data_IF_243909612168
#
_entry.id   IF_243909612168
#
_cell.length_a   1.000
_cell.length_b   1.000
_cell.length_c   1.000
_cell.angle_alpha   90.00
_cell.angle_beta   90.00
_cell.angle_gamma   90.00
#
_symmetry.space_group_name_H-M   'P 1'
#
loop_
_entity.id
_entity.type
_entity.pdbx_description
1 polymer ?
#
# COMPACT_ATOMS: atom_id res chain seq x y z
N UNK A 1 -9.59 -5.74 29.90
CA UNK A 1 -8.40 -5.32 29.18
C UNK A 1 -7.65 -6.12 29.53
N UNK A 2 -6.86 -7.35 28.73
CA UNK A 2 -6.32 -8.42 28.98
C UNK A 2 -4.86 -7.86 29.00
N UNK A 3 -3.89 -8.28 29.76
CA UNK A 3 -1.97 -8.01 29.68
C UNK A 3 -1.65 -7.91 28.42
N UNK A 4 -2.14 -8.75 27.70
CA UNK A 4 -1.91 -8.51 25.80
C UNK A 4 -2.49 -7.60 25.01
N UNK A 5 -3.77 -6.89 25.39
CA UNK A 5 -4.56 -6.12 25.13
C UNK A 5 -3.63 -4.51 25.19
N UNK A 6 -2.94 -4.78 27.02
CA UNK A 6 -2.58 -3.92 27.42
C UNK A 6 -1.37 -3.34 26.97
N UNK A 7 -0.46 -4.50 26.41
CA UNK A 7 0.97 -4.25 26.06
C UNK A 7 0.75 -3.83 24.21
N UNK A 8 -0.07 -4.19 23.51
CA UNK A 8 0.02 -3.79 22.13
C UNK A 8 -0.28 -2.60 22.13
N UNK A 9 -1.62 -2.07 23.56
CA UNK A 9 -1.78 -0.28 23.28
C UNK A 9 -0.59 0.80 23.97
N UNK A 10 0.29 -0.12 24.78
CA UNK A 10 1.57 0.73 25.09
C UNK A 10 2.47 0.91 23.77
N UNK A 11 2.90 -0.09 23.14
CA UNK A 11 3.70 -0.44 22.17
C UNK A 11 3.31 0.49 20.98
N UNK A 12 1.76 0.58 20.79
CA UNK A 12 1.04 1.32 19.75
C UNK A 12 1.80 2.92 19.88
N UNK A 13 0.89 3.01 21.04
CA UNK A 13 1.35 4.72 21.83
C UNK A 13 2.95 5.08 21.77
N UNK A 14 3.50 4.39 21.75
CA UNK A 14 5.17 4.13 21.60
C UNK A 14 5.81 4.47 20.33
N UNK A 15 5.16 4.11 19.56
CA UNK A 15 5.36 4.22 17.84
C UNK A 15 4.51 5.15 17.08
N UNK A 16 3.58 5.78 18.07
CA UNK A 16 2.65 6.87 17.56
C UNK A 16 3.46 7.88 17.97
N UNK A 17 3.97 8.40 19.00
CA UNK A 17 4.76 9.26 18.86
C UNK A 17 5.80 9.43 18.47
N UNK A 18 6.51 8.46 18.53
CA UNK A 18 7.81 8.51 17.59
C UNK A 18 7.63 8.32 15.82
N UNK A 19 6.45 7.93 15.68
CA UNK A 19 6.07 8.36 14.18
C UNK A 19 5.00 10.00 13.78
N UNK A 20 4.79 10.75 15.27
CA UNK A 20 3.83 11.85 14.90
C UNK A 20 5.09 12.66 14.29
N UNK A 21 4.62 14.02 13.56
CA UNK A 21 5.57 14.95 13.11
C UNK A 21 6.71 15.77 13.90
N UNK A 22 7.22 15.42 12.99
CA UNK A 22 8.99 15.62 13.70
C UNK A 22 9.59 15.05 14.19
N UNK A 23 9.03 13.60 14.93
CA UNK A 23 9.52 12.39 15.13
C UNK A 23 10.75 11.36 14.50
N UNK A 24 11.46 10.47 14.71
CA UNK A 24 12.26 9.86 14.52
C UNK A 24 11.95 8.48 13.16
N UNK A 25 10.77 8.37 13.44
CA UNK A 25 9.65 7.21 12.32
C UNK A 25 8.77 8.07 11.77
N UNK A 26 8.92 9.32 11.80
CA UNK A 26 7.56 10.18 10.73
C UNK A 26 8.17 10.00 9.00
N UNK A 27 7.05 9.88 8.29
CA UNK A 27 7.76 9.78 6.47
C UNK A 27 8.56 10.72 6.23
N UNK A 28 8.63 12.16 6.87
CA UNK A 28 8.80 13.22 6.18
C UNK A 28 10.45 13.46 6.85
N UNK A 29 10.32 12.11 7.80
CA UNK A 29 11.81 12.49 9.11
C UNK A 29 13.25 12.39 8.50
N UNK A 30 13.90 13.73 8.70
CA UNK A 30 15.62 13.15 8.37
C UNK A 30 16.45 12.09 7.96
N UNK A 31 15.86 10.46 8.92
CA UNK A 31 16.16 9.51 8.51
C UNK A 31 15.96 8.44 7.31
N UNK A 32 14.80 9.32 6.57
CA UNK A 32 14.40 9.19 5.43
C UNK A 32 15.10 8.31 4.39
N UNK A 33 15.23 7.03 3.44
CA UNK A 33 15.99 6.38 2.65
C UNK A 33 16.35 7.24 2.01
N UNK A 34 15.20 7.94 0.87
CA UNK A 34 15.86 9.24 0.22
C UNK A 34 16.84 10.42 0.45
N UNK A 35 16.68 10.22 1.49
CA UNK A 35 18.19 11.59 2.18
C UNK A 35 19.00 10.90 2.30
N UNK A 36 19.14 9.73 3.21
CA UNK A 36 20.29 8.95 3.52
C UNK A 36 21.01 8.86 2.50
N UNK A 37 20.64 8.21 1.03
CA UNK A 37 21.32 7.86 0.12
C UNK A 37 21.35 9.17 -0.74
N UNK A 38 21.09 9.79 -0.89
CA UNK A 38 20.44 10.62 -2.10
C UNK A 38 21.90 11.11 -3.08
N UNK A 39 23.02 10.89 -2.49
CA UNK A 39 24.31 10.69 -3.40
C UNK A 39 25.02 9.27 -3.66
N UNK A 40 24.36 8.17 -3.13
CA UNK A 40 24.48 6.97 -3.28
C UNK A 40 24.27 6.62 -4.59
N UNK A 41 25.76 6.00 -5.60
CA UNK A 41 25.40 5.73 -6.72
C UNK A 41 25.08 3.72 -6.63
N UNK A 42 25.33 3.49 -5.11
CA UNK A 42 25.08 2.28 -4.43
C UNK A 42 23.72 1.70 -4.69
N UNK A 43 22.97 2.58 -4.45
CA UNK A 43 21.60 3.25 -3.83
C UNK A 43 20.72 2.95 -5.28
N UNK A 44 21.23 3.83 -6.51
CA UNK A 44 20.75 3.66 -8.17
C UNK A 44 20.83 2.32 -8.72
N UNK A 45 22.18 1.79 -8.30
CA UNK A 45 22.31 0.66 -8.60
C UNK A 45 21.17 -1.06 -8.31
N UNK A 46 21.14 -0.70 -6.71
CA UNK A 46 20.36 -1.06 -6.18
C UNK A 46 18.85 -1.22 -6.49
N UNK A 47 17.83 0.31 -6.93
CA UNK A 47 16.90 0.63 -7.41
C UNK A 47 16.51 -0.50 -8.60
N UNK A 48 17.49 -0.33 -9.84
CA UNK A 48 17.47 -1.00 -10.76
C UNK A 48 17.50 -2.68 -10.83
N UNK A 49 18.22 -3.49 -9.08
CA UNK A 49 17.86 -4.29 -9.08
C UNK A 49 16.74 -5.12 -8.61
N UNK A 50 15.95 -4.14 -7.35
CA UNK A 50 15.07 -3.74 -7.32
C UNK A 50 13.37 -4.21 -8.49
N UNK A 51 13.92 -3.24 -9.11
CA UNK A 51 12.95 -3.18 -9.94
C UNK A 51 13.29 -4.33 -11.41
N UNK A 52 14.63 -4.65 -11.46
CA UNK A 52 14.67 -6.18 -11.78
C UNK A 52 13.88 -7.24 -11.40
N UNK A 53 14.21 -7.49 -10.13
CA UNK A 53 13.34 -8.44 -9.15
C UNK A 53 12.02 -8.70 -9.67
N UNK A 54 11.37 -7.33 -9.36
CA UNK A 54 9.90 -6.76 -9.59
C UNK A 54 9.13 -7.40 -11.00
N UNK A 55 10.00 -7.30 -11.49
CA UNK A 55 10.23 -7.58 -13.14
C UNK A 55 9.92 -8.93 -13.65
N UNK A 56 10.73 -9.99 -13.28
CA UNK A 56 11.25 -11.42 -12.97
C UNK A 56 9.80 -12.27 -12.16
N UNK A 57 9.58 -11.19 -11.22
CA UNK A 57 8.55 -12.46 -10.88
C UNK A 57 7.03 -12.69 -11.47
N UNK A 58 6.69 -14.12 -11.71
CA UNK A 58 5.97 -14.27 -12.82
C UNK A 58 5.86 -13.98 -14.26
N UNK A 59 4.91 -14.74 -14.94
CA UNK A 59 4.73 -14.42 -16.38
C UNK A 59 2.98 -13.40 -16.81
N UNK A 60 2.94 -12.50 -16.87
CA UNK A 60 1.73 -11.74 -16.61
C UNK A 60 1.50 -11.99 -18.44
N UNK A 61 0.27 -12.16 -18.87
CA UNK A 61 -0.47 -11.68 -20.08
C UNK A 61 -0.60 -9.97 -20.48
N UNK A 62 0.11 -9.89 -21.85
CA UNK A 62 -0.13 -8.95 -22.49
C UNK A 62 -1.42 -8.45 -23.17
N UNK A 63 -2.31 -8.68 -22.57
CA UNK A 63 -3.74 -7.79 -23.07
C UNK A 63 -3.98 -6.59 -22.77
N UNK A 64 -3.22 -5.63 -22.23
CA UNK A 64 -3.61 -4.73 -21.80
C UNK A 64 -4.79 -4.15 -20.99
N UNK A 65 -4.96 -5.22 -19.19
CA UNK A 65 -5.87 -5.18 -18.43
C UNK A 65 -5.37 -4.31 -17.53
N UNK A 66 -6.07 -3.46 -16.91
CA UNK A 66 -5.90 -3.39 -15.12
C UNK A 66 -6.44 -3.33 -14.32
N UNK A 67 -6.38 -3.50 -13.32
CA UNK A 67 -6.99 -3.55 -11.57
C UNK A 67 -6.23 -3.03 -10.83
N UNK A 68 -7.14 -2.05 -10.12
CA UNK A 68 -6.84 -1.03 -9.73
C UNK A 68 -7.61 -1.12 -8.27
N UNK A 69 -6.68 -1.26 -7.04
CA UNK A 69 -7.35 -0.84 -5.63
C UNK A 69 -7.52 0.31 -5.15
N UNK A 70 -8.88 0.55 -4.61
CA UNK A 70 -9.12 1.52 -3.80
C UNK A 70 -9.77 1.30 -2.29
N UNK A 71 -9.47 2.28 -0.84
CA UNK A 71 -9.77 2.27 -0.16
C UNK A 71 -9.03 2.35 1.00
N UNK A 72 -8.70 3.01 2.43
CA UNK A 72 -7.71 3.13 3.90
C UNK A 72 -6.99 1.88 3.79
N UNK A 73 -6.02 2.05 4.56
CA UNK A 73 -5.21 1.40 5.11
C UNK A 73 -5.64 0.18 5.78
N UNK A 74 -5.40 -1.02 5.96
CA UNK A 74 -6.06 -1.86 6.87
C UNK A 74 -7.37 -2.26 5.98
N UNK A 75 -7.45 -1.57 5.17
CA UNK A 75 -9.23 -1.74 4.84
C UNK A 75 -9.59 -3.42 4.05
N UNK A 76 -8.82 -4.14 3.98
CA UNK A 76 -8.70 -5.85 3.46
C UNK A 76 -8.87 -5.55 1.26
N UNK A 77 -7.95 -4.81 1.34
CA UNK A 77 -7.71 -4.57 -0.59
C UNK A 77 -7.42 -5.85 -1.02
N UNK A 78 -5.79 -5.96 -0.55
CA UNK A 78 -5.59 -7.01 -1.34
C UNK A 78 -5.82 -8.56 -1.26
N UNK A 79 -6.83 -8.39 -0.13
CA UNK A 79 -7.51 -9.61 0.37
C UNK A 79 -8.80 -9.92 -0.69
N UNK A 80 -9.32 -8.97 -0.81
CA UNK A 80 -10.35 -8.43 -2.02
C UNK A 80 -10.44 -8.95 -3.43
N UNK A 81 -8.69 -8.05 -3.85
CA UNK A 81 -8.68 -8.46 -5.61
C UNK A 81 -8.16 -10.26 -5.47
N UNK A 82 -7.77 -10.44 -4.34
CA UNK A 82 -7.29 -12.09 -4.57
C UNK A 82 -8.82 -12.85 -4.45
N UNK A 83 -9.60 -12.50 -3.63
CA UNK A 83 -10.71 -13.26 -4.08
C UNK A 83 -11.46 -12.70 -5.42
N UNK A 84 -11.58 -11.72 -6.21
CA UNK A 84 -12.54 -11.35 -7.06
C UNK A 84 -11.75 -11.56 -8.68
N UNK A 85 -10.37 -11.26 -8.33
CA UNK A 85 -9.87 -11.25 -9.61
C UNK A 85 -9.16 -12.85 -10.55
N UNK A 86 -9.96 -13.41 -11.01
CA UNK A 86 -9.62 -14.78 -11.66
C UNK A 86 -7.94 -14.31 -12.39
N UNK A 87 -7.46 -15.58 -12.09
CA UNK A 87 -6.32 -16.00 -12.75
C UNK A 87 -5.50 -14.21 -12.30
N UNK A 88 -5.29 -14.97 -11.16
CA UNK A 88 -4.38 -13.60 -10.72
C UNK A 88 -2.77 -13.57 -10.89
N UNK A 89 -2.61 -14.82 -11.32
CA UNK A 89 -1.30 -14.93 -11.86
C UNK A 89 -0.78 -14.52 -13.35
N UNK A 90 -1.79 -14.19 -13.94
CA UNK A 90 -1.90 -13.57 -15.14
C UNK A 90 -1.78 -12.13 -15.05
N UNK A 91 -1.55 -11.74 -13.97
CA UNK A 91 -1.06 -9.98 -13.77
C UNK A 91 0.19 -9.77 -13.39
N UNK A 92 0.89 -8.77 -13.27
CA UNK A 92 1.75 -8.45 -13.02
C UNK A 92 0.80 -7.58 -11.75
N UNK A 93 1.34 -7.85 -10.34
CA UNK A 93 0.99 -6.69 -9.03
C UNK A 93 2.36 -5.72 -9.02
N UNK A 94 1.90 -4.73 -8.97
CA UNK A 94 2.93 -3.27 -8.55
C UNK A 94 2.03 -3.22 -6.71
N UNK A 95 3.04 -3.51 -5.91
CA UNK A 95 2.63 -2.80 -4.35
C UNK A 95 4.10 -2.23 -3.93
N UNK A 96 3.96 -1.25 -3.90
CA UNK A 96 4.73 -0.31 -3.26
C UNK A 96 5.14 -0.79 -1.85
N UNK A 97 4.11 -1.31 -0.73
CA UNK A 97 4.83 -2.53 0.02
C UNK A 97 5.20 -3.38 0.71
N UNK A 98 5.49 -4.38 -1.16
CA UNK A 98 6.13 -5.51 -1.47
C UNK A 98 7.76 -4.66 -1.63
N UNK A 99 7.72 -3.66 -2.60
CA UNK A 99 9.19 -2.70 -2.34
C UNK A 99 9.62 -2.32 -0.85
N UNK A 100 8.97 -2.24 -0.18
CA UNK A 100 9.87 -1.39 1.55
C UNK A 100 10.23 -2.61 2.15
N UNK A 101 9.86 -3.93 1.74
CA UNK A 101 10.88 -5.01 2.16
C UNK A 101 12.28 -5.21 2.13
N UNK A 102 12.41 -5.19 0.35
CA UNK A 102 13.71 -4.96 -0.07
C UNK A 102 14.44 -3.41 0.11
N UNK A 103 13.88 -2.39 0.65
CA UNK A 103 14.57 -1.46 0.87
C UNK A 103 14.56 -1.06 2.15
N UNK A 104 14.10 -1.91 3.42
CA UNK A 104 13.99 -2.00 4.88
C UNK A 104 15.21 -3.19 4.75
N UNK A 105 15.42 -4.27 4.44
CA UNK A 105 16.50 -5.59 4.32
C UNK A 105 17.79 -4.74 3.98
N UNK A 106 18.04 -4.09 2.53
CA UNK A 106 19.10 -2.94 2.35
C UNK A 106 19.62 -2.33 3.47
N UNK A 107 18.54 -1.20 4.14
CA UNK A 107 18.89 -0.88 4.77
C UNK A 107 19.64 -0.83 6.43
N UNK A 108 18.86 -2.06 6.72
CA UNK A 108 19.65 -3.06 7.65
C UNK A 108 21.12 -3.11 7.67
N UNK A 109 21.13 -4.19 6.34
CA UNK A 109 22.50 -4.19 5.68
C UNK A 109 23.61 -3.67 5.69
N UNK A 110 22.93 -2.18 5.63
CA UNK A 110 23.69 -0.75 5.96
C UNK A 110 23.98 -0.47 6.98
N UNK A 111 23.21 -0.70 7.76
CA UNK A 111 23.36 -0.10 9.72
C UNK A 111 22.94 1.16 9.54
N UNK A 112 22.09 1.26 8.95
CA UNK A 112 21.92 3.29 8.58
C UNK A 112 20.70 3.23 9.66
N UNK A 113 19.96 2.40 9.96
CA UNK A 113 19.08 2.65 11.36
C UNK A 113 19.64 1.92 12.56
N UNK A 114 20.76 1.49 12.77
CA UNK A 114 21.18 1.03 14.47
C UNK A 114 20.94 1.72 15.22
N UNK A 115 20.77 2.87 15.52
CA UNK A 115 20.46 3.55 16.43
C UNK A 115 18.71 3.62 17.23
N UNK A 116 18.04 3.26 15.67
CA UNK A 116 16.22 3.46 16.02
C UNK A 116 16.11 1.47 16.75
N UNK A 117 16.89 0.62 15.75
CA UNK A 117 17.07 -0.57 16.18
C UNK A 117 17.43 -0.78 17.70
N UNK A 118 18.15 -0.35 18.68
CA UNK A 118 18.43 -0.58 19.77
C UNK A 118 17.50 -0.06 20.97
N UNK A 119 16.27 0.86 20.59
CA UNK A 119 15.38 1.10 21.24
C UNK A 119 14.59 0.10 21.91
N UNK A 120 14.35 -0.13 23.05
CA UNK A 120 13.68 -1.17 23.82
C UNK A 120 12.06 -0.49 23.96
N UNK A 121 10.79 -1.14 23.39
CA UNK A 121 9.51 -0.86 23.27
C UNK A 121 8.97 -1.28 24.95
N UNK A 122 7.85 -0.87 25.22
CA UNK A 122 6.82 -1.42 26.37
C UNK A 122 6.71 -3.48 26.45
N UNK A 123 7.35 -4.22 25.17
CA UNK A 123 6.75 -5.30 25.37
C UNK A 123 8.51 -5.93 25.45
N UNK A 124 9.47 -5.16 25.61
CA UNK A 124 10.44 -5.26 26.19
C UNK A 124 11.04 -6.03 24.79
N UNK A 125 10.82 -6.05 23.71
CA UNK A 125 11.63 -6.14 22.53
C UNK A 125 12.12 -4.81 21.98
N UNK A 126 12.98 -4.90 21.09
CA UNK A 126 13.05 -3.41 19.87
C UNK A 126 12.16 -3.30 19.05
N UNK A 127 11.66 -2.16 18.21
CA UNK A 127 11.86 -1.58 17.05
C UNK A 127 11.88 -3.24 15.90
N UNK A 128 10.87 -3.28 15.45
CA UNK A 128 10.79 -4.39 14.38
C UNK A 128 10.86 -3.83 12.87
N UNK A 129 11.58 -4.33 12.15
CA UNK A 129 12.44 -3.96 10.71
C UNK A 129 10.82 -2.82 9.70
N UNK A 130 10.19 -3.72 9.99
CA UNK A 130 8.75 -3.35 8.94
C UNK A 130 8.06 -1.91 10.05
N UNK A 131 8.47 -1.89 11.21
CA UNK A 131 7.83 -0.67 12.00
C UNK A 131 8.96 0.75 11.56
N UNK A 132 9.61 0.29 10.87
CA UNK A 132 10.60 1.60 9.53
C UNK A 132 9.60 1.71 8.13
N UNK A 133 8.91 1.37 8.06
CA UNK A 133 7.92 1.22 6.44
C UNK A 133 8.06 2.97 6.69
N UNK A 134 7.74 3.72 7.67
CA UNK A 134 7.42 4.95 6.73
C UNK A 134 8.71 5.77 6.20
N UNK A 135 9.65 5.36 6.77
CA UNK A 135 11.48 6.11 6.42
C UNK A 135 11.61 5.61 4.76
N UNK A 136 10.91 4.58 4.33
CA UNK A 136 10.80 4.03 3.05
C UNK A 136 9.91 4.57 2.22
N UNK A 137 8.79 4.89 2.84
CA UNK A 137 7.90 4.99 1.93
C UNK A 137 7.93 6.07 0.76
N UNK A 138 8.02 6.89 0.65
CA UNK A 138 8.35 7.66 -1.04
C UNK A 138 9.11 6.96 -1.97
N UNK A 139 10.11 6.58 -1.63
CA UNK A 139 10.93 6.00 -2.31
C UNK A 139 10.57 4.63 -2.66
N UNK A 140 9.77 3.95 -1.80
CA UNK A 140 8.85 2.64 -2.54
C UNK A 140 7.92 3.35 -3.63
N UNK A 141 7.17 4.26 -3.35
CA UNK A 141 6.40 4.62 -4.14
C UNK A 141 7.12 5.10 -5.56
N UNK A 142 8.15 5.63 -5.27
CA UNK A 142 8.90 6.35 -6.94
C UNK A 142 9.48 5.17 -7.19
N UNK A 143 9.72 4.12 -6.90
CA UNK A 143 9.97 2.61 -7.24
C UNK A 143 8.77 1.98 -8.13
N UNK A 144 7.26 1.74 -7.18
CA UNK A 144 6.39 1.36 -8.03
C UNK A 144 6.19 2.10 -8.70
N UNK A 145 6.03 3.36 -9.12
CA UNK A 145 5.73 4.04 -10.08
C UNK A 145 7.13 3.90 -11.44
N UNK A 146 7.91 3.68 -11.23
CA UNK A 146 8.98 3.47 -12.41
C UNK A 146 8.51 2.22 -12.77
N UNK A 147 8.15 0.86 -12.08
CA UNK A 147 8.00 -0.37 -12.26
C UNK A 147 6.75 -0.78 -13.18
N UNK A 148 5.48 0.71 -12.51
CA UNK A 148 4.26 0.41 -13.28
C UNK A 148 4.27 1.01 -14.73
N UNK A 149 5.53 1.94 -14.68
CA UNK A 149 5.99 2.81 -16.19
C UNK A 149 6.47 1.37 -17.25
N UNK A 150 7.34 0.74 -16.75
CA UNK A 150 7.65 -0.33 -17.22
C UNK A 150 6.53 -1.21 -18.00
N UNK A 151 5.54 -1.65 -16.96
CA UNK A 151 4.68 -2.78 -17.46
C UNK A 151 3.82 -2.29 -18.31
N UNK A 152 3.30 -0.81 -18.23
CA UNK A 152 2.18 -0.22 -19.06
C UNK A 152 2.95 -0.39 -20.09
N UNK A 153 3.97 0.27 -20.71
CA UNK A 153 5.14 0.15 -22.08
C UNK A 153 5.19 -1.30 -22.86
N UNK A 154 5.01 -2.27 -21.83
CA UNK A 154 4.90 -3.38 -22.48
C UNK A 154 3.40 -4.32 -22.86
N UNK A 155 2.62 -3.01 -22.13
CA UNK A 155 1.08 -3.72 -22.56
C UNK A 155 0.69 -4.90 -21.42
N UNK A 156 1.60 -5.25 -20.12
CA UNK A 156 1.55 -6.02 -19.15
C UNK A 156 -0.07 -6.14 -18.34
N UNK A 157 -0.81 -7.25 -18.12
CA UNK A 157 -1.71 -6.78 -17.52
C UNK A 157 -1.51 -6.71 -15.92
N UNK A 158 -1.79 -5.73 -15.58
CA UNK A 158 -1.32 -5.32 -13.77
C UNK A 158 -2.54 -5.38 -13.20
N UNK A 159 -1.95 -5.02 -11.76
CA UNK A 159 -2.76 -4.73 -10.64
C UNK A 159 -2.07 -3.72 -10.38
N UNK A 160 -2.65 -2.69 -9.96
CA UNK A 160 -2.07 -1.31 -9.57
C UNK A 160 -2.57 -1.20 -7.49
N UNK A 161 -1.71 -1.79 -6.72
CA UNK A 161 -2.28 -2.11 -5.24
C UNK A 161 -1.92 -0.15 -4.85
N UNK A 162 -2.71 0.27 -4.22
CA UNK A 162 -2.89 1.84 -3.87
C UNK A 162 -4.23 1.66 -2.94
N UNK A 163 -4.24 3.14 -2.04
CA UNK A 163 -5.50 3.55 -1.56
C UNK A 163 -6.64 4.72 -2.32
N UNK A 164 -5.94 4.95 -3.58
CA UNK A 164 -6.18 6.60 -4.36
C UNK A 164 -6.41 7.70 -3.50
N UNK A 165 -6.17 7.63 -2.32
CA UNK A 165 -6.35 8.71 -1.43
C UNK A 165 -6.24 10.29 -2.03
N UNK A 166 -5.48 10.41 -3.11
CA UNK A 166 -5.08 11.50 -3.79
C UNK A 166 -6.12 11.40 -5.32
N UNK A 167 -6.73 12.78 -5.34
CA UNK A 167 -7.52 13.06 -6.54
C UNK A 167 -6.91 12.82 -7.56
N UNK A 168 -6.29 13.40 -8.25
CA UNK A 168 -5.80 13.81 -9.01
C UNK A 168 -5.17 12.16 -9.80
N UNK A 169 -4.76 11.51 -8.63
CA UNK A 169 -3.43 10.01 -8.86
C UNK A 169 -4.75 9.23 -10.00
N UNK A 170 -5.70 9.14 -9.67
CA UNK A 170 -6.69 8.13 -10.71
C UNK A 170 -7.16 8.94 -12.16
N UNK A 171 -7.23 10.18 -11.93
CA UNK A 171 -7.21 10.79 -13.48
C UNK A 171 -5.79 10.79 -14.39
N UNK A 172 -4.60 11.02 -13.38
CA UNK A 172 -3.19 10.74 -14.23
C UNK A 172 -3.15 9.24 -14.45
N UNK A 173 -3.54 7.73 -13.81
CA UNK A 173 -3.24 6.92 -14.00
C UNK A 173 -4.20 6.50 -15.20
N UNK A 174 -5.84 7.00 -15.18
CA UNK A 174 -6.78 6.58 -16.60
C UNK A 174 -5.99 6.90 -17.89
N UNK A 175 -5.48 8.29 -17.88
CA UNK A 175 -4.59 9.05 -19.14
C UNK A 175 -3.67 7.87 -19.45
N UNK A 176 -2.37 7.80 -18.34
CA UNK A 176 -1.28 7.07 -18.93
C UNK A 176 -1.49 5.77 -19.40
N UNK A 177 -2.87 4.55 -19.03
CA UNK A 177 -3.46 3.83 -19.18
C UNK A 177 -4.47 4.02 -20.81
N UNK A 178 -4.98 4.53 -20.99
CA UNK A 178 -5.50 5.27 -22.26
C UNK A 178 -4.64 5.47 -23.06
N UNK A 179 -3.33 6.11 -22.93
CA UNK A 179 -2.23 6.74 -23.92
C UNK A 179 -1.74 5.06 -24.59
N UNK A 180 -1.30 4.36 -23.23
CA UNK A 180 -0.95 2.80 -23.70
C UNK A 180 -1.84 1.71 -24.36
N UNK A 181 -3.20 2.34 -24.59
CA UNK A 181 -4.15 1.44 -25.35
C UNK A 181 -4.73 0.44 -24.94
N UNK A 182 -4.98 0.49 -23.08
CA UNK A 182 -5.36 0.02 -22.40
C UNK A 182 -6.72 -0.41 -22.89
N UNK A 183 -7.47 -1.87 -22.90
CA UNK A 183 -8.87 -1.64 -23.45
C UNK A 183 -10.14 -1.96 -22.22
N UNK A 184 -9.33 -1.99 -20.43
CA UNK A 184 -10.53 -2.17 -19.63
C UNK A 184 -9.46 -2.24 -18.48
N UNK A 185 -10.56 -1.46 -17.43
CA UNK A 185 -9.79 -0.75 -16.33
C UNK A 185 -11.39 -1.30 -15.45
N UNK A 186 -10.61 -2.70 -14.28
CA UNK A 186 -11.95 -2.56 -12.75
C UNK A 186 -11.12 -1.71 -12.13
N UNK A 187 -11.77 -1.28 -11.05
CA UNK A 187 -11.17 -0.88 -9.86
C UNK A 187 -11.90 -1.69 -8.78
N UNK A 188 -11.19 -2.61 -7.24
CA UNK A 188 -12.16 -2.78 -6.64
C UNK A 188 -11.64 -1.82 -5.51
N UNK A 189 -12.67 -0.61 -4.56
CA UNK A 189 -13.04 -0.42 -3.86
C UNK A 189 -13.18 -0.81 -2.27
N UNK A 190 -12.34 -1.28 -1.40
CA UNK A 190 -12.54 -1.68 0.19
C UNK A 190 -13.20 -0.31 1.09
N UNK A 191 -14.70 -0.76 1.31
CA UNK A 191 -15.06 0.50 2.12
C UNK A 191 -15.30 0.15 3.59
N UNK A 192 -14.63 0.85 4.39
CA UNK A 192 -15.11 0.26 5.64
C UNK A 192 -15.03 1.33 6.43
N UNK A 193 -15.55 1.46 7.74
CA UNK A 193 -15.57 3.02 9.09
C UNK A 193 -14.18 2.93 9.62
N UNK A 194 -13.84 3.97 9.73
CA UNK A 194 -12.61 4.48 10.38
C UNK A 194 -11.83 3.89 11.19
N UNK A 195 -12.97 3.50 12.48
CA UNK A 195 -12.92 2.78 13.79
C UNK A 195 -12.46 1.15 12.91
N UNK A 196 -12.78 0.82 11.85
CA UNK A 196 -12.60 -0.44 11.71
C UNK A 196 -11.33 -0.78 11.29
N UNK A 197 -10.63 0.35 10.19
CA UNK A 197 -9.70 0.30 9.62
C UNK A 197 -8.98 0.47 10.64
N UNK A 198 -8.92 1.31 11.50
CA UNK A 198 -7.90 1.62 12.99
C UNK A 198 -7.68 0.46 13.91
N UNK A 199 -8.81 -0.40 13.72
CA UNK A 199 -8.53 -1.50 14.75
C UNK A 199 -8.14 -2.78 14.01
N UNK A 200 -8.16 -3.18 12.65
CA UNK A 200 -7.18 -3.76 11.67
C UNK A 200 -6.47 -3.34 11.29
N UNK A 201 -5.91 -2.48 11.29
CA UNK A 201 -4.19 -2.13 11.27
C UNK A 201 -3.08 -2.31 12.77
N UNK A 202 -3.76 -2.29 13.72
CA UNK A 202 -3.25 -2.16 14.88
C UNK A 202 -3.52 -4.01 15.22
N UNK A 203 -4.18 -4.63 14.53
CA UNK A 203 -4.76 -6.23 14.82
C UNK A 203 -3.07 -6.92 13.69
N UNK A 204 -3.63 -6.21 12.47
CA UNK A 204 -2.86 -6.89 11.56
C UNK A 204 -1.10 -6.10 12.12
N UNK A 205 -0.61 -5.52 12.42
CA UNK A 205 0.28 -5.00 12.96
C UNK A 205 1.39 -6.01 13.91
N UNK A 206 0.19 -5.93 15.20
CA UNK A 206 0.78 -6.67 16.35
C UNK A 206 0.84 -8.09 16.07
N UNK A 207 0.05 -8.53 14.80
CA UNK A 207 0.44 -10.28 14.79
C UNK A 207 1.30 -10.25 14.20
N UNK A 208 2.03 -9.21 13.04
CA UNK A 208 3.30 -9.55 12.39
C UNK A 208 4.57 -9.05 13.89
N UNK A 209 4.08 -8.16 14.98
CA UNK A 209 5.32 -8.07 15.75
C UNK A 209 5.65 -8.86 16.89
N UNK A 210 4.28 -9.94 16.86
CA UNK A 210 4.29 -11.12 17.94
C UNK A 210 5.52 -12.33 16.71
N UNK A 211 4.57 -12.51 14.95
CA UNK A 211 5.55 -13.15 14.57
C UNK A 211 6.95 -12.84 14.37
N UNK A 212 7.34 -11.95 14.28
CA UNK A 212 8.79 -11.15 14.96
C UNK A 212 9.69 -11.74 16.01
N UNK A 213 8.85 -11.30 17.14
CA UNK A 213 9.12 -11.68 18.70
C UNK A 213 9.45 -13.29 18.59
N UNK A 214 8.67 -13.96 17.96
CA UNK A 214 8.87 -15.38 18.05
C UNK A 214 9.45 -16.00 17.02
N UNK A 215 9.84 -15.21 16.23
CA UNK A 215 11.00 -16.12 14.86
C UNK A 215 10.58 -16.70 13.92
N UNK A 216 9.36 -16.43 13.66
CA UNK A 216 8.76 -17.02 12.62
C UNK A 216 8.41 -15.97 11.25
N UNK A 217 8.66 -14.49 11.38
CA UNK A 217 8.87 -14.02 10.53
C UNK A 217 10.26 -12.25 10.66
N UNK A 218 11.00 -12.52 9.58
CA UNK A 218 12.08 -11.76 10.07
C UNK A 218 12.07 -10.06 10.07
N UNK A 219 11.25 -10.02 9.93
CA UNK A 219 10.69 -8.02 9.50
C UNK A 219 9.51 -7.44 10.35
N UNK A 220 8.39 -8.48 10.93
CA UNK A 220 7.34 -8.61 11.53
C UNK A 220 6.42 -7.75 10.96
N UNK A 221 5.51 -6.55 11.69
CA UNK A 221 4.70 -6.39 11.43
C UNK A 221 4.30 -4.68 10.80
N UNK A 222 3.96 -4.12 10.04
CA UNK A 222 3.94 -2.51 9.50
C UNK A 222 2.98 -1.86 10.21
N UNK A 223 3.95 -0.84 11.45
CA UNK A 223 3.14 -0.37 11.97
C UNK A 223 2.07 0.93 11.07
N UNK A 224 1.06 1.03 11.58
CA UNK A 224 0.44 2.68 10.43
C UNK A 224 0.08 3.40 11.68
N UNK A 225 0.57 4.65 11.35
CA UNK A 225 0.05 5.77 12.47
C UNK A 225 -1.68 5.78 11.59
N UNK A 226 -1.67 6.16 13.03
CA UNK A 226 -3.36 6.98 13.04
C UNK A 226 -3.71 7.97 12.08
N UNK A 227 -2.96 9.02 11.91
CA UNK A 227 -2.84 10.07 10.45
C UNK A 227 -3.03 9.69 9.34
N UNK A 228 -2.33 8.37 9.18
CA UNK A 228 -2.11 7.88 7.14
C UNK A 228 -3.80 7.05 7.36
N UNK A 229 -4.37 6.49 8.22
CA UNK A 229 -5.94 6.29 8.38
C UNK A 229 -6.74 7.51 8.25
N UNK A 230 -6.94 8.58 8.96
CA UNK A 230 -7.28 9.61 9.40
C UNK A 230 -7.48 10.74 8.10
N UNK A 231 -6.44 10.66 7.67
CA UNK A 231 -6.67 11.30 6.08
C UNK A 231 -7.64 10.90 5.39
N UNK A 232 -7.96 9.38 5.20
CA UNK A 232 -8.58 9.13 4.03
C UNK A 232 -10.10 9.21 5.09
N UNK A 233 -10.67 9.55 5.73
CA UNK A 233 -12.15 9.96 6.29
C UNK A 233 -12.07 11.59 6.74
N UNK A 234 -12.65 12.07 5.72
CA UNK A 234 -13.39 13.71 5.87
C UNK A 234 -14.51 13.83 6.86
N UNK A 235 -14.68 14.79 7.61
CA UNK A 235 -15.62 14.76 8.75
C UNK A 235 -17.10 14.24 8.86
N UNK A 236 -17.33 14.46 7.01
CA UNK A 236 -18.75 14.15 6.88
C UNK A 236 -18.51 13.36 5.29
N UNK A 237 -19.17 12.84 5.23
CA UNK A 237 -19.42 11.86 4.19
C UNK A 237 -18.67 10.67 4.12
N UNK A 238 -18.17 9.57 2.50
CA UNK A 238 -17.65 8.30 2.53
C UNK A 238 -16.02 8.63 2.49
N UNK A 239 -15.57 7.41 2.43
CA UNK A 239 -13.61 7.17 2.81
C UNK A 239 -13.64 8.18 0.89
N UNK A 240 -12.62 9.24 1.22
CA UNK A 240 -12.23 9.82 0.17
C UNK A 240 -11.36 8.76 -0.77
N UNK A 241 -10.56 7.28 -0.65
CA UNK A 241 -10.63 6.66 -1.46
C UNK A 241 -11.56 6.10 -2.44
N UNK A 242 -12.51 6.04 -1.51
CA UNK A 242 -14.09 5.47 -2.78
C UNK A 242 -14.08 6.62 -3.61
N UNK A 243 -14.98 7.34 -3.00
CA UNK A 243 -14.95 8.88 -3.62
C UNK A 243 -14.60 9.24 -4.93
N UNK A 244 -12.85 9.15 -4.92
CA UNK A 244 -11.98 9.15 -6.26
C UNK A 244 -12.16 7.90 -7.08
N UNK A 245 -12.33 6.12 -6.54
CA UNK A 245 -12.40 5.00 -7.31
C UNK A 245 -14.25 5.48 -7.81
N UNK A 246 -15.04 5.88 -7.51
CA UNK A 246 -16.08 6.14 -8.66
C UNK A 246 -16.00 7.69 -9.12
N UNK A 247 -14.80 8.44 -8.92
CA UNK A 247 -15.01 9.30 -9.84
C UNK A 247 -13.81 9.31 -11.45
N UNK A 248 -13.20 7.59 -11.18
CA UNK A 248 -12.76 7.67 -12.39
C UNK A 248 -14.05 7.36 -13.88
N UNK A 249 -15.24 6.47 -12.89
CA UNK A 249 -16.33 6.60 -14.17
C UNK A 249 -17.11 8.12 -15.11
N UNK A 250 -16.49 8.99 -14.11
CA UNK A 250 -16.88 10.10 -14.45
C UNK A 250 -15.03 10.58 -15.54
N UNK A 251 -14.42 10.04 -15.08
CA UNK A 251 -13.26 10.35 -16.39
C UNK A 251 -13.54 9.38 -18.12
N UNK A 252 -13.77 8.20 -17.34
CA UNK A 252 -13.93 7.43 -18.48
C UNK A 252 -15.19 7.80 -19.68
N UNK A 253 -15.81 8.83 -19.19
CA UNK A 253 -16.99 9.92 -19.94
C UNK A 253 -16.13 9.82 -21.33
N UNK A 254 -15.24 10.39 -20.98
CA UNK A 254 -13.90 10.52 -22.58
C UNK A 254 -14.04 9.70 -23.31
N UNK A 255 -14.28 8.40 -23.40
CA UNK A 255 -14.10 7.53 -24.18
C UNK A 255 -12.77 6.94 -24.66
N UNK A 256 -11.25 6.92 -23.96
CA UNK A 256 -10.39 6.77 -24.26
C UNK A 256 -10.27 5.31 -23.76
N UNK A 257 -10.59 4.84 -23.36
CA UNK A 257 -10.39 3.37 -22.72
C UNK A 257 -12.24 2.66 -22.62
N UNK A 258 -12.51 1.80 -23.78
CA UNK A 258 -13.80 1.17 -23.76
C UNK A 258 -14.29 0.58 -22.23
N UNK A 259 -14.16 0.13 -21.72
CA UNK A 259 -14.50 -1.09 -20.41
C UNK A 259 -14.05 -0.22 -18.89
N UNK A 260 -14.98 0.52 -18.42
CA UNK A 260 -14.22 0.82 -17.19
C UNK A 260 -15.22 0.35 -16.16
N UNK A 261 -14.92 -0.48 -15.30
CA UNK A 261 -15.70 -0.96 -14.20
C UNK A 261 -15.05 -1.05 -12.71
N UNK A 262 -16.30 -0.07 -12.09
CA UNK A 262 -16.15 0.12 -10.46
C UNK A 262 -16.36 -0.40 -9.63
N UNK A 263 -16.26 -1.30 -8.60
CA UNK A 263 -17.07 -2.04 -7.99
C UNK A 263 -16.77 -1.61 -6.29
N UNK A 264 -17.58 -1.24 -5.09
CA UNK A 264 -17.30 -0.88 -4.02
C UNK A 264 -17.86 -2.15 -3.23
N UNK A 265 -16.95 -2.59 -2.70
CA UNK A 265 -17.09 -3.84 -1.46
C UNK A 265 -17.24 -3.09 -0.05
N UNK A 266 -18.34 -3.51 0.47
CA UNK A 266 -18.91 -3.17 1.87
C UNK A 266 -18.36 -4.73 2.62
N UNK A 267 -18.04 -4.33 3.85
CA UNK A 267 -17.80 -5.51 4.86
C UNK A 267 -19.28 -5.41 5.69
N UNK A 268 -19.91 -6.90 5.55
CA UNK A 268 -21.12 -7.10 6.70
C UNK A 268 -21.05 -7.49 7.40
N UNK A 269 -22.06 -7.12 8.71
CA UNK A 269 -21.75 -7.52 9.84
C UNK A 269 -21.13 -9.20 10.38
N UNK A 270 -21.31 -9.95 9.37
CA UNK A 270 -20.96 -11.63 9.07
C UNK A 270 -19.42 -11.78 8.59
N UNK A 271 -19.14 -10.28 8.50
CA UNK A 271 -17.44 -10.25 8.13
C UNK A 271 -17.66 -10.47 6.69
N UNK A 272 -17.90 -11.14 5.80
CA UNK A 272 -17.85 -10.85 4.73
C UNK A 272 -18.01 -9.65 3.22
N UNK A 273 -16.92 -9.60 2.94
CA UNK A 273 -16.95 -8.62 1.73
C UNK A 273 -18.33 -9.00 0.89
N UNK A 274 -19.45 -8.02 0.52
CA UNK A 274 -20.41 -7.59 -0.89
C UNK A 274 -20.11 -6.63 -1.40
N UNK A 275 -21.19 -6.69 -2.81
CA UNK A 275 -20.62 -5.32 -3.65
C UNK A 275 -21.88 -4.56 -3.24
N UNK A 276 -21.13 -3.70 -2.75
CA UNK A 276 -22.31 -2.44 -2.05
C UNK A 276 -22.67 -1.54 -3.18
N UNK A 277 -21.53 -1.12 -4.20
CA UNK A 277 -22.38 0.04 -5.01
C UNK A 277 -21.54 -0.67 -6.46
N UNK A 278 -21.70 -0.22 -7.35
CA UNK A 278 -21.23 -0.84 -8.82
C UNK A 278 -21.90 0.22 -9.94
N UNK A 279 -20.78 0.56 -11.04
CA UNK A 279 -20.67 1.30 -11.88
C UNK A 279 -19.99 1.14 -13.13
N UNK A 280 -20.50 1.70 -14.34
CA UNK A 280 -19.49 0.92 -15.66
C UNK A 280 -19.61 2.07 -16.26
N UNK A 281 -18.51 2.03 -17.63
CA UNK A 281 -18.44 3.02 -18.52
C UNK A 281 -18.50 1.55 -19.81
N UNK A 282 -19.14 1.62 -20.56
CA UNK A 282 -19.12 0.87 -21.89
C UNK A 282 -19.29 1.59 -23.00
N UNK A 283 -18.55 1.31 -23.97
CA UNK A 283 -18.69 2.32 -25.63
C UNK A 283 -19.57 1.06 -26.00
#
# INVERSE_FOLDING_TARGET
MTDYDNLRTQVAEQLTARSASGGPLHRDAPGRTERRYATSTRRRFFHREVIERHLAQGNPRSDGLSVISAGAPASGKSSAIKARVANLADYRIIDADAIKDDLIEQALEDGIYDELLTEVLADRYTVAPRELAALVHNESVQLADQLRKICIGRNENIVIEGTLTWQPHGQHLYRELADAQYETIEVYGVEVGQAQAHQQALSRWWEGRLAWVNGSDHLGGRFTPAEAIDICYPATGRCVCITNALQLIDTAQSGDIPNVHVMILGRQPTGALEITEERFYRQ
#
